data_IF_093128043814
#
_entry.id   IF_093128043814
#
_cell.length_a   1.000
_cell.length_b   1.000
_cell.length_c   1.000
_cell.angle_alpha   90.00
_cell.angle_beta   90.00
_cell.angle_gamma   90.00
#
_symmetry.space_group_name_H-M   'P 1'
#
loop_
_entity.id
_entity.type
_entity.pdbx_description
1 polymer ?
#
# COMPACT_ATOMS: atom_id res chain seq x y z
N UNK A 1 20.81 -16.91 -19.07
CA UNK A 1 20.19 -15.31 -18.00
C UNK A 1 19.88 -14.68 -18.52
N UNK A 2 18.50 -15.07 -18.68
CA UNK A 2 17.57 -13.76 -19.45
C UNK A 2 17.12 -12.81 -18.90
N UNK A 3 17.63 -11.44 -19.36
CA UNK A 3 17.33 -10.00 -18.81
C UNK A 3 16.12 -10.03 -18.11
N UNK A 4 16.08 -10.30 -16.84
CA UNK A 4 14.35 -9.26 -16.39
C UNK A 4 14.86 -8.18 -16.82
N UNK A 5 14.10 -7.34 -17.79
CA UNK A 5 13.73 -6.18 -17.95
C UNK A 5 13.32 -6.04 -16.40
N UNK A 6 13.84 -4.45 -16.53
CA UNK A 6 13.74 -3.54 -14.87
C UNK A 6 11.98 -3.32 -14.94
N UNK A 7 11.52 -3.91 -14.53
CA UNK A 7 9.88 -3.49 -14.47
C UNK A 7 9.91 -2.87 -13.39
N UNK A 8 9.66 -1.55 -13.80
CA UNK A 8 9.69 -0.19 -12.77
C UNK A 8 8.23 -0.60 -11.44
N UNK A 9 7.58 -1.69 -11.96
CA UNK A 9 6.41 -1.93 -11.02
C UNK A 9 7.26 -2.60 -10.17
N UNK A 10 7.07 -2.79 -8.72
CA UNK A 10 7.36 -3.51 -7.51
C UNK A 10 5.84 -4.22 -7.07
N UNK A 11 5.09 -3.61 -7.44
CA UNK A 11 4.01 -3.83 -7.29
C UNK A 11 2.55 -4.45 -8.35
N UNK A 12 2.54 -5.74 -8.60
CA UNK A 12 1.92 -6.19 -10.06
C UNK A 12 0.36 -7.23 -8.62
N UNK A 13 -0.47 -7.14 -9.47
CA UNK A 13 -1.66 -8.55 -9.44
C UNK A 13 -0.74 -9.71 -9.61
N UNK A 14 0.18 -10.35 -10.00
CA UNK A 14 0.63 -11.51 -9.60
C UNK A 14 1.44 -11.36 -9.00
N UNK A 15 2.00 -10.37 -8.41
CA UNK A 15 3.22 -10.44 -7.14
C UNK A 15 2.29 -10.31 -5.81
N UNK A 16 0.96 -9.91 -5.73
CA UNK A 16 0.03 -10.05 -4.44
C UNK A 16 -0.71 -11.37 -4.43
N UNK A 17 -0.57 -12.18 -3.21
CA UNK A 17 -0.66 -13.54 -2.58
C UNK A 17 -2.28 -12.92 -2.19
N UNK A 18 -2.64 -12.18 -1.16
CA UNK A 18 -4.10 -11.81 -0.51
C UNK A 18 -3.49 -10.43 0.07
N UNK A 19 -5.17 -9.45 -0.05
CA UNK A 19 -5.19 -8.31 0.77
C UNK A 19 -6.26 -8.42 1.55
N UNK A 20 -6.29 -8.59 2.40
CA UNK A 20 -7.43 -8.23 3.68
C UNK A 20 -8.01 -6.94 3.85
N UNK A 21 -9.35 -6.73 3.45
CA UNK A 21 -9.81 -5.32 3.54
C UNK A 21 -9.86 -4.61 4.50
N UNK A 22 -10.22 -5.48 6.14
CA UNK A 22 -10.22 -5.31 6.99
C UNK A 22 -8.55 -4.53 8.02
N UNK A 23 -8.14 -5.70 7.70
CA UNK A 23 -6.92 -5.15 8.68
C UNK A 23 -5.95 -4.59 7.82
N UNK A 24 -6.05 -4.27 6.38
CA UNK A 24 -5.53 -3.84 5.65
C UNK A 24 -4.05 -4.40 5.11
N UNK A 25 -3.37 -6.01 5.92
CA UNK A 25 -2.30 -6.17 5.52
C UNK A 25 -2.33 -6.68 4.17
N UNK A 26 -1.54 -7.10 3.51
CA UNK A 26 -0.86 -7.09 2.00
C UNK A 26 -0.03 -8.83 2.23
N UNK A 27 -0.41 -9.91 1.37
CA UNK A 27 0.61 -10.70 1.71
C UNK A 27 1.21 -10.97 0.16
N UNK A 28 2.66 -11.12 0.02
CA UNK A 28 3.09 -10.88 -1.45
C UNK A 28 3.60 -12.66 -1.77
N UNK A 29 3.56 -13.19 -3.10
CA UNK A 29 4.04 -14.69 -3.72
C UNK A 29 5.46 -14.31 -3.83
N UNK A 30 5.96 -15.43 -4.21
CA UNK A 30 7.23 -15.14 -5.17
C UNK A 30 8.09 -14.62 -5.10
N UNK A 31 8.22 -13.68 -3.64
CA UNK A 31 9.62 -12.76 -2.89
C UNK A 31 9.27 -12.30 -1.38
N UNK A 32 10.12 -11.89 -1.12
CA UNK A 32 10.30 -12.03 0.05
C UNK A 32 10.43 -9.80 0.39
N UNK A 33 9.75 -8.94 0.69
CA UNK A 33 9.85 -7.51 0.89
C UNK A 33 10.72 -7.12 1.65
N UNK A 34 12.11 -6.93 0.96
CA UNK A 34 13.56 -6.69 1.59
C UNK A 34 13.44 -4.96 1.05
N UNK A 35 14.11 -4.50 2.01
CA UNK A 35 14.63 -2.72 1.82
C UNK A 35 15.03 -2.07 0.19
N UNK A 36 15.85 -3.48 -0.38
CA UNK A 36 16.22 -3.46 -1.65
C UNK A 36 15.64 -3.61 -2.77
N UNK A 37 14.20 -4.79 -2.48
CA UNK A 37 12.84 -5.08 -3.72
C UNK A 37 12.34 -3.23 -3.25
N UNK A 38 11.62 -2.90 -1.92
CA UNK A 38 11.10 -1.89 -1.95
C UNK A 38 11.83 -0.71 -0.92
N UNK A 39 12.62 -0.08 -1.72
CA UNK A 39 13.33 1.00 -1.10
C UNK A 39 12.39 1.67 -0.35
N UNK A 40 13.12 2.35 0.88
CA UNK A 40 12.44 3.27 1.56
C UNK A 40 12.05 4.73 1.03
N UNK A 41 11.41 5.41 1.17
CA UNK A 41 10.89 6.50 0.97
C UNK A 41 10.71 7.13 -0.72
N UNK A 42 10.35 5.72 -1.13
CA UNK A 42 9.65 6.01 -2.65
C UNK A 42 8.19 5.62 -2.95
N UNK A 43 8.03 6.67 -4.16
CA UNK A 43 6.58 6.34 -4.73
C UNK A 43 6.92 4.95 -5.56
N UNK A 44 5.96 4.41 -5.47
CA UNK A 44 5.51 2.89 -6.33
C UNK A 44 3.93 3.32 -6.56
N UNK A 45 3.53 2.42 -7.90
CA UNK A 45 2.54 2.23 -8.49
C UNK A 45 1.60 0.61 -8.30
N UNK A 46 0.80 0.86 -8.06
CA UNK A 46 -0.44 -0.42 -8.72
C UNK A 46 -0.47 -0.03 -10.01
N UNK A 47 -0.24 -1.14 -10.55
CA UNK A 47 -1.01 -0.85 -12.00
C UNK A 47 -2.07 -2.33 -12.56
N UNK A 48 -2.98 -1.56 -13.16
CA UNK A 48 -3.86 -2.93 -13.89
C UNK A 48 -3.89 -2.44 -15.16
N UNK A 49 -3.61 -3.28 -16.56
CA UNK A 49 -3.79 -3.47 -17.83
C UNK A 49 -3.31 -2.35 -18.14
N UNK A 50 -2.22 -1.40 -17.83
CA UNK A 50 -1.12 -0.69 -17.67
C UNK A 50 -1.94 0.99 -17.70
N UNK A 51 -2.78 1.02 -16.67
CA UNK A 51 -2.84 2.13 -15.88
C UNK A 51 -2.91 1.83 -14.38
N UNK A 52 -2.17 3.01 -14.35
CA UNK A 52 -1.97 3.30 -12.63
C UNK A 52 -3.42 3.30 -11.71
N UNK A 53 -3.40 2.34 -11.03
CA UNK A 53 -4.49 2.05 -9.99
C UNK A 53 -3.94 3.46 -8.53
N UNK A 54 -3.18 2.95 -7.85
CA UNK A 54 -2.65 3.60 -6.54
C UNK A 54 -1.85 4.15 -6.45
N UNK A 55 -1.32 5.61 -6.27
CA UNK A 55 0.22 5.84 -5.59
C UNK A 55 0.62 5.71 -4.46
N UNK A 56 1.51 5.22 -3.97
CA UNK A 56 1.75 4.51 -2.62
C UNK A 56 3.02 4.83 -2.15
N UNK A 57 3.30 4.93 -1.35
CA UNK A 57 4.55 5.67 -0.10
C UNK A 57 5.42 4.59 0.21
N UNK A 58 6.55 4.10 0.37
CA UNK A 58 7.22 2.89 0.59
C UNK A 58 7.52 3.50 1.59
N UNK A 59 7.38 2.30 3.11
CA UNK A 59 8.01 2.67 4.14
C UNK A 59 8.39 1.48 5.53
N UNK A 60 9.39 0.86 4.80
CA UNK A 60 9.84 -0.21 5.64
C UNK A 60 10.69 -0.33 7.01
N UNK A 61 10.79 1.30 7.43
CA UNK A 61 11.79 1.56 8.94
C UNK A 61 10.67 2.24 9.62
N UNK A 62 11.00 1.60 10.60
CA UNK A 62 9.72 2.64 12.00
C UNK A 62 10.53 3.77 12.59
N UNK A 63 11.57 4.35 11.54
CA UNK A 63 12.60 5.51 11.94
C UNK A 63 11.75 6.73 10.84
N UNK A 64 11.53 7.91 12.54
CA UNK A 64 10.39 9.06 11.91
C UNK A 64 10.63 9.38 11.05
N UNK A 65 9.37 9.42 10.54
CA UNK A 65 8.78 10.28 9.40
C UNK A 65 7.13 10.60 9.05
N UNK A 66 6.27 11.08 9.55
CA UNK A 66 4.97 10.95 9.57
C UNK A 66 4.54 11.50 8.35
N UNK A 67 3.72 10.63 8.01
CA UNK A 67 2.87 10.36 6.42
C UNK A 67 1.65 10.64 6.96
N UNK A 68 0.75 11.79 6.46
CA UNK A 68 0.05 12.01 6.87
C UNK A 68 -1.24 12.12 5.52
N UNK A 69 -0.89 11.86 4.62
CA UNK A 69 -2.24 12.33 3.27
C UNK A 69 -1.67 11.11 2.08
N UNK A 70 -0.56 10.45 2.31
CA UNK A 70 -0.62 9.30 1.64
C UNK A 70 -0.92 7.98 1.85
N UNK A 71 -1.03 6.94 0.73
CA UNK A 71 -1.53 5.94 1.26
C UNK A 71 0.09 5.13 1.46
N UNK A 72 0.44 4.39 1.93
CA UNK A 72 1.25 3.96 2.85
C UNK A 72 1.72 2.42 2.60
N UNK A 73 2.61 1.90 2.19
CA UNK A 73 3.19 0.27 2.53
C UNK A 73 4.07 0.20 3.64
N UNK A 74 4.02 -0.06 5.05
CA UNK A 74 4.32 0.17 5.85
C UNK A 74 4.28 -1.55 6.59
N UNK A 75 5.55 -1.63 7.02
CA UNK A 75 6.12 -2.82 7.91
C UNK A 75 5.54 -2.54 9.31
N UNK A 76 4.97 -3.76 9.81
CA UNK A 76 4.95 -3.83 11.46
C UNK A 76 5.20 -5.39 11.76
N UNK A 77 5.95 -5.39 12.69
CA UNK A 77 6.30 -6.69 13.10
C UNK A 77 6.22 -7.87 11.83
N UNK A 78 7.23 -7.28 11.09
CA UNK A 78 7.35 -8.70 9.85
C UNK A 78 6.48 -9.13 9.22
N UNK A 79 5.28 -8.05 9.10
CA UNK A 79 3.78 -8.15 7.78
C UNK A 79 3.99 -6.60 7.88
N UNK A 80 3.18 -6.72 6.30
CA UNK A 80 3.23 -5.44 5.80
C UNK A 80 1.50 -4.99 4.90
N UNK A 81 1.12 -3.26 5.35
CA UNK A 81 0.21 -3.14 5.21
C UNK A 81 -0.44 -1.94 4.21
N UNK A 82 -1.41 -1.69 3.73
CA UNK A 82 -1.48 -0.32 2.84
C UNK A 82 -2.01 0.69 4.02
N UNK A 83 -1.48 1.35 4.48
CA UNK A 83 -2.15 2.48 5.65
C UNK A 83 -2.43 3.96 4.46
N UNK A 84 -3.69 4.51 5.32
CA UNK A 84 -4.10 5.92 4.76
C UNK A 84 -3.39 6.93 5.35
N UNK A 85 -2.60 6.88 6.79
CA UNK A 85 -1.24 7.19 6.82
C UNK A 85 0.07 6.04 7.35
N UNK A 86 1.05 6.94 7.67
CA UNK A 86 1.68 5.97 8.61
C UNK A 86 2.36 7.39 9.90
N UNK A 87 2.64 7.01 11.19
CA UNK A 87 2.02 5.78 12.09
C UNK A 87 0.88 5.40 11.58
N UNK A 88 0.30 4.14 11.67
CA UNK A 88 -1.09 3.61 11.33
C UNK A 88 -1.96 4.05 12.65
N UNK A 89 -1.12 4.18 14.13
CA UNK A 89 -2.18 4.19 14.79
C UNK A 89 -2.82 5.87 15.20
N UNK A 90 -2.50 6.73 13.94
CA UNK A 90 -2.62 8.59 14.03
C UNK A 90 -4.23 8.57 13.35
N UNK A 91 -4.48 7.37 12.30
CA UNK A 91 -5.65 7.27 12.11
C UNK A 91 -6.93 6.84 12.96
N UNK A 92 -8.06 7.88 12.78
CA UNK A 92 -8.67 7.97 14.17
C UNK A 92 -8.49 8.20 15.85
N UNK A 93 -7.18 9.17 15.70
CA UNK A 93 -6.70 8.66 17.10
C UNK A 93 -7.03 10.25 17.22
N UNK A 94 -8.15 10.30 18.97
CA UNK A 94 -8.46 12.01 19.00
C UNK A 94 -7.51 12.65 19.40
N UNK A 95 -5.97 12.38 19.73
CA UNK A 95 -4.94 13.43 19.19
C UNK A 95 -4.20 14.27 18.53
N UNK A 96 -4.84 13.40 16.92
CA UNK A 96 -4.55 13.83 16.09
C UNK A 96 -5.46 14.44 15.09
N UNK A 97 -6.81 15.38 15.98
CA UNK A 97 -7.75 15.75 15.39
C UNK A 97 -7.55 16.63 14.17
N UNK A 98 -6.83 17.34 13.74
CA UNK A 98 -6.09 18.45 12.84
C UNK A 98 -6.05 17.53 11.12
N UNK A 99 -5.04 16.51 12.02
CA UNK A 99 -4.68 15.55 10.69
C UNK A 99 -5.14 14.69 10.16
N UNK A 100 -6.17 13.92 10.96
CA UNK A 100 -7.36 12.86 10.72
C UNK A 100 -8.04 14.04 9.67
N UNK A 101 -8.79 15.01 10.03
CA UNK A 101 -9.37 15.51 8.83
C UNK A 101 -8.29 16.00 7.60
N UNK A 102 -7.16 15.62 7.32
CA UNK A 102 -6.44 15.61 6.14
C UNK A 102 -6.60 14.50 5.81
N UNK A 103 -6.13 13.28 6.46
CA UNK A 103 -6.39 12.10 6.46
C UNK A 103 -7.58 11.21 5.51
N UNK A 104 -8.59 11.65 6.08
CA UNK A 104 -10.47 11.16 5.58
C UNK A 104 -10.62 11.85 4.18
N UNK A 105 -9.84 13.69 4.12
CA UNK A 105 -10.09 14.00 2.77
C UNK A 105 -9.15 13.19 1.52
N UNK A 106 -7.72 13.18 1.91
CA UNK A 106 -6.99 11.92 1.03
C UNK A 106 -7.63 10.86 0.64
N UNK A 107 -8.63 9.93 1.98
CA UNK A 107 -9.11 9.04 1.88
C UNK A 107 -10.17 9.22 0.75
N UNK A 108 -10.82 10.23 0.47
CA UNK A 108 -12.17 10.19 -0.04
C UNK A 108 -11.36 10.35 -1.44
N UNK A 109 -10.65 11.62 -1.80
CA UNK A 109 -9.90 11.48 -2.92
C UNK A 109 -9.34 10.33 -3.73
N UNK A 110 -9.05 8.96 -2.93
CA UNK A 110 -8.74 7.96 -3.60
C UNK A 110 -9.68 6.51 -3.36
N UNK A 111 -11.43 7.19 -2.92
CA UNK A 111 -12.09 6.48 -3.04
C UNK A 111 -12.59 5.85 -4.14
N UNK A 112 -12.57 6.19 -5.31
CA UNK A 112 -12.34 5.54 -6.60
C UNK A 112 -11.52 4.43 -6.92
N UNK A 113 -10.68 5.05 -7.02
CA UNK A 113 -9.13 4.03 -7.11
C UNK A 113 -9.02 2.59 -6.33
N UNK A 114 -9.04 3.38 -4.82
CA UNK A 114 -9.62 1.98 -3.57
C UNK A 114 -10.64 0.92 -4.11
N UNK A 115 -11.40 1.44 -4.56
CA UNK A 115 -12.64 0.47 -4.93
C UNK A 115 -12.34 -0.16 -6.23
N UNK A 116 -11.65 0.61 -7.03
CA UNK A 116 -10.97 -0.76 -8.12
C UNK A 116 -10.44 -1.19 -8.17
N UNK A 117 -9.31 -1.34 -7.13
CA UNK A 117 -7.93 -2.17 -6.91
C UNK A 117 -9.03 -3.31 -5.69
N UNK A 118 -9.73 -3.15 -4.83
CA UNK A 118 -10.18 -4.10 -4.03
C UNK A 118 -11.18 -4.77 -4.93
N UNK A 119 -12.26 -4.31 -5.97
CA UNK A 119 -12.50 -5.12 -6.98
C UNK A 119 -11.93 -5.87 -8.13
N UNK A 120 -10.75 -5.70 -8.26
CA UNK A 120 -9.88 -6.27 -9.06
C UNK A 120 -9.12 -7.69 -8.58
N UNK A 121 -8.93 -7.14 -7.05
CA UNK A 121 -8.76 -8.46 -6.12
C UNK A 121 -9.78 -9.48 -6.08
N UNK A 122 -10.86 -8.79 -5.67
CA UNK A 122 -12.04 -10.16 -5.52
C UNK A 122 -12.24 -10.55 -6.97
N UNK A 123 -11.86 -10.38 -7.92
CA UNK A 123 -12.36 -10.72 -9.41
C UNK A 123 -11.30 -11.88 -9.56
N UNK A 124 -9.83 -11.71 -8.91
CA UNK A 124 -8.87 -12.62 -9.27
C UNK A 124 -9.06 -13.77 -7.66
N UNK A 125 -9.74 -13.71 -6.68
CA UNK A 125 -9.72 -14.18 -5.69
C UNK A 125 -8.47 -13.99 -4.82
N UNK A 126 -7.97 -12.87 -4.66
CA UNK A 126 -7.15 -12.37 -4.03
C UNK A 126 -7.67 -11.22 -2.86
N UNK A 127 -8.83 -10.74 -2.80
CA UNK A 127 -9.46 -10.58 -1.61
C UNK A 127 -9.76 -11.22 -0.68
N UNK A 128 -9.40 -10.92 0.73
CA UNK A 128 -10.22 -11.43 1.83
C UNK A 128 -11.02 -10.29 2.39
N UNK A 129 -12.23 -10.81 2.81
CA UNK A 129 -13.34 -9.67 3.17
C UNK A 129 -13.73 -9.23 4.54
#
# INVERSE_FOLDING_TARGET
MTRAASSPYLFTLDNIKSFNAQTREIIFQDFEPTSLLFPIYRNIEIHSYGKVLLHISTFVSSFNSQIFTDLSLVSESGKFYLSDCYPRNIEDNSQYVKENKAIQKAKEKRAAEWGEFLSILKKHGKLIE
#
